data_IF_103215661780
#
_entry.id   IF_103215661780
#
_cell.length_a   1.000
_cell.length_b   1.000
_cell.length_c   1.000
_cell.angle_alpha   90.00
_cell.angle_beta   90.00
_cell.angle_gamma   90.00
#
_symmetry.space_group_name_H-M   'P 1'
#
loop_
_entity.id
_entity.type
_entity.pdbx_description
1 polymer ?
#
# COMPACT_ATOMS: atom_id res chain seq x y z
N UNK A 1 6.04 7.09 26.99
CA UNK A 1 5.01 8.18 25.64
C UNK A 1 5.32 8.09 24.65
N UNK A 2 6.75 7.92 24.55
CA UNK A 2 7.26 8.62 22.99
C UNK A 2 6.75 7.19 22.05
N UNK A 3 6.03 6.29 22.55
CA UNK A 3 6.23 5.28 21.20
C UNK A 3 5.44 5.28 21.05
N UNK A 4 3.88 6.20 20.66
CA UNK A 4 2.88 6.40 19.77
C UNK A 4 3.09 7.45 18.66
N UNK A 5 4.02 7.70 18.99
CA UNK A 5 4.64 8.63 17.55
C UNK A 5 5.39 7.88 16.54
N UNK A 6 5.89 6.93 17.11
CA UNK A 6 7.21 6.23 15.68
C UNK A 6 6.60 5.71 14.69
N UNK A 7 4.87 5.42 14.67
CA UNK A 7 4.49 5.00 13.53
C UNK A 7 4.44 5.99 12.24
N UNK A 8 3.71 7.20 13.17
CA UNK A 8 3.77 8.90 12.36
C UNK A 8 5.52 9.27 11.95
N UNK A 9 6.55 8.46 12.52
CA UNK A 9 7.56 9.24 11.81
C UNK A 9 8.49 8.65 11.11
N UNK A 10 7.79 7.54 10.82
CA UNK A 10 8.41 6.22 9.60
C UNK A 10 7.17 6.69 8.49
N UNK A 11 6.48 7.47 8.65
CA UNK A 11 5.10 7.64 7.67
C UNK A 11 5.65 8.04 5.90
N UNK A 12 6.90 8.98 6.11
CA UNK A 12 7.67 8.75 4.56
C UNK A 12 8.77 8.53 4.79
N UNK A 13 9.46 7.50 5.21
CA UNK A 13 10.65 6.69 5.55
C UNK A 13 10.74 6.14 3.87
N UNK A 14 11.37 6.23 3.01
CA UNK A 14 11.97 5.38 1.60
C UNK A 14 13.21 4.54 2.62
N UNK A 15 13.62 4.73 3.19
CA UNK A 15 14.67 4.24 3.55
C UNK A 15 14.37 3.02 4.44
N UNK A 16 15.44 1.91 4.65
CA UNK A 16 15.31 0.74 5.15
C UNK A 16 14.31 -0.94 3.95
N UNK A 17 13.94 -1.84 4.81
CA UNK A 17 13.44 -2.71 4.54
C UNK A 17 12.24 -3.10 5.11
N UNK A 18 11.27 -3.81 4.65
CA UNK A 18 9.82 -4.21 5.14
C UNK A 18 9.80 -5.53 4.58
N UNK A 19 9.48 -6.55 5.53
CA UNK A 19 9.09 -7.96 5.61
C UNK A 19 8.04 -8.00 4.88
N UNK A 20 7.63 -9.61 4.02
CA UNK A 20 6.22 -9.59 3.67
C UNK A 20 4.90 -9.53 4.27
N UNK A 21 5.20 -9.25 5.86
CA UNK A 21 4.29 -9.45 6.91
C UNK A 21 4.03 -8.28 6.79
N UNK A 22 4.54 -7.35 7.11
CA UNK A 22 4.60 -5.44 7.54
C UNK A 22 3.40 -5.19 6.27
N UNK A 23 4.28 -5.83 4.98
CA UNK A 23 3.87 -5.01 3.87
C UNK A 23 1.91 -5.68 3.36
N UNK A 24 1.53 -6.63 3.73
CA UNK A 24 0.38 -7.51 3.98
C UNK A 24 -0.39 -6.59 4.96
N UNK A 25 0.01 -6.73 6.01
CA UNK A 25 -1.00 -6.27 7.36
C UNK A 25 -1.15 -4.40 6.92
N UNK A 26 -0.50 -3.59 6.46
CA UNK A 26 -0.47 -2.67 6.05
C UNK A 26 -1.56 -2.64 4.79
N UNK A 27 -1.41 -3.16 3.53
CA UNK A 27 -2.02 -3.75 2.88
C UNK A 27 -3.85 -3.91 3.08
N UNK A 28 -4.01 -4.33 4.17
CA UNK A 28 -5.00 -5.46 4.60
C UNK A 28 -5.84 -4.12 5.55
N UNK A 29 -5.26 -3.26 6.42
CA UNK A 29 -5.81 -2.06 7.31
C UNK A 29 -5.98 -1.29 6.61
N UNK A 30 -5.00 -0.36 4.96
CA UNK A 30 -5.76 -0.11 4.40
C UNK A 30 -6.99 -0.35 3.71
N UNK A 31 -7.27 -1.66 3.59
CA UNK A 31 -8.66 -2.11 2.79
C UNK A 31 -9.44 -2.17 3.68
N UNK A 32 -9.38 -2.45 5.17
CA UNK A 32 -10.25 -2.45 5.98
C UNK A 32 -10.73 -1.16 6.13
N UNK A 33 -9.69 0.46 6.64
CA UNK A 33 -10.23 1.25 6.76
C UNK A 33 -10.82 2.21 5.34
N UNK A 34 -10.66 1.59 4.51
CA UNK A 34 -11.30 2.30 2.98
C UNK A 34 -12.81 1.67 3.15
N UNK A 35 -12.74 0.37 3.41
CA UNK A 35 -14.45 -0.37 3.28
C UNK A 35 -14.99 0.47 4.59
N UNK A 36 -14.29 0.89 5.94
CA UNK A 36 -15.35 1.96 6.58
C UNK A 36 -15.54 2.64 6.42
N UNK A 37 -14.81 3.79 5.61
CA UNK A 37 -14.95 5.29 5.18
C UNK A 37 -16.03 4.93 4.03
N UNK A 38 -15.81 4.32 3.66
CA UNK A 38 -17.12 3.71 2.67
C UNK A 38 -18.36 3.76 2.72
N UNK A 39 -18.42 3.18 3.74
CA UNK A 39 -20.00 2.49 4.05
C UNK A 39 -20.39 4.34 4.89
N UNK A 40 -19.35 5.14 6.11
CA UNK A 40 -19.77 6.22 5.98
C UNK A 40 -19.77 7.62 5.55
N UNK A 41 -18.57 7.23 3.95
CA UNK A 41 -19.53 8.17 3.29
C UNK A 41 -20.80 7.95 2.52
N UNK A 42 -21.34 6.84 1.97
CA UNK A 42 -22.72 6.69 1.41
C UNK A 42 -23.32 7.04 3.22
N UNK A 43 -23.41 6.92 4.15
CA UNK A 43 -24.42 7.05 5.47
C UNK A 43 -24.49 8.55 5.65
N UNK A 44 -23.22 9.27 5.69
CA UNK A 44 -22.97 10.86 5.67
C UNK A 44 -23.68 11.46 4.72
N UNK A 45 -23.09 11.21 3.07
CA UNK A 45 -23.22 12.21 2.12
C UNK A 45 -24.12 11.43 0.93
N UNK A 46 -24.61 10.55 1.37
CA UNK A 46 -25.68 10.01 0.44
C UNK A 46 -25.05 9.38 -0.50
N UNK A 47 -24.48 8.46 -0.42
CA UNK A 47 -23.28 7.38 -1.70
C UNK A 47 -23.81 7.97 -3.03
N UNK A 48 -23.06 7.40 -4.03
CA UNK A 48 -22.72 7.66 -5.39
C UNK A 48 -24.30 8.21 -6.02
N UNK A 49 -24.19 8.85 -6.78
CA UNK A 49 -25.27 9.73 -7.67
C UNK A 49 -25.23 9.49 -8.93
N UNK A 50 -26.10 9.02 -9.70
CA UNK A 50 -26.18 8.80 -11.25
C UNK A 50 -27.07 9.58 -11.71
N UNK A 51 -26.61 10.32 -12.83
CA UNK A 51 -27.59 11.33 -13.80
C UNK A 51 -27.73 10.50 -14.75
N UNK A 52 -28.65 10.25 -15.34
CA UNK A 52 -29.15 9.91 -16.54
C UNK A 52 -29.78 10.83 -17.41
N UNK A 53 -28.95 10.91 -18.62
CA UNK A 53 -29.80 11.78 -19.59
C UNK A 53 -31.05 10.95 -20.27
N UNK A 54 -31.83 12.00 -20.88
CA UNK A 54 -32.98 11.37 -22.14
C UNK A 54 -32.57 10.61 -22.90
N UNK A 55 -31.50 10.34 -23.48
CA UNK A 55 -30.92 10.01 -24.37
C UNK A 55 -29.99 8.71 -24.12
N UNK A 56 -30.15 8.04 -23.12
CA UNK A 56 -29.97 6.90 -21.73
C UNK A 56 -29.04 6.56 -21.65
N UNK A 57 -27.74 8.25 -22.00
CA UNK A 57 -26.50 8.13 -21.36
C UNK A 57 -26.75 8.00 -19.54
N UNK A 58 -25.49 7.53 -18.78
CA UNK A 58 -25.49 7.22 -17.67
C UNK A 58 -24.21 7.58 -16.78
N UNK A 59 -24.23 8.59 -15.88
CA UNK A 59 -22.70 8.99 -15.24
C UNK A 59 -23.22 9.02 -13.90
N UNK A 60 -22.45 8.08 -13.23
CA UNK A 60 -22.27 7.93 -11.91
C UNK A 60 -21.11 9.17 -11.53
N UNK A 61 -20.95 9.38 -10.24
CA UNK A 61 -20.85 10.41 -9.68
C UNK A 61 -20.33 9.48 -8.47
N UNK A 62 -18.93 9.47 -7.80
CA UNK A 62 -18.98 9.11 -6.48
C UNK A 62 -18.78 9.98 -5.57
N UNK A 63 -19.30 10.01 -4.51
CA UNK A 63 -19.31 10.87 -2.95
C UNK A 63 -18.40 10.56 -2.21
N UNK A 64 -17.20 10.47 -2.58
CA UNK A 64 -16.53 10.09 -1.50
C UNK A 64 -15.51 10.86 -1.11
N UNK A 65 -15.75 11.54 -0.10
CA UNK A 65 -15.09 12.73 1.01
C UNK A 65 -14.11 12.41 1.23
N UNK A 66 -14.29 11.54 2.54
CA UNK A 66 -13.54 10.91 3.55
C UNK A 66 -12.44 9.83 2.76
N UNK A 67 -12.98 9.18 2.26
CA UNK A 67 -12.09 7.85 1.56
C UNK A 67 -11.49 8.63 0.21
N UNK A 68 -11.99 9.64 -0.08
CA UNK A 68 -10.77 10.91 -1.29
C UNK A 68 -9.69 11.66 -0.26
N UNK A 69 -10.20 11.69 1.30
CA UNK A 69 -8.87 12.69 1.86
C UNK A 69 -8.29 11.78 2.35
N UNK A 70 -8.65 10.42 2.95
CA UNK A 70 -7.47 9.01 3.51
C UNK A 70 -6.50 8.73 2.43
N UNK A 71 -6.97 8.65 1.27
CA UNK A 71 -5.99 8.24 0.01
C UNK A 71 -5.52 9.44 -0.11
N UNK A 72 -5.87 10.34 0.07
CA UNK A 72 -4.51 11.92 -0.31
C UNK A 72 -3.42 11.77 1.27
N UNK A 73 -3.91 11.76 2.45
CA UNK A 73 -3.07 11.33 3.16
C UNK A 73 -1.97 10.05 3.06
N UNK A 74 -2.77 9.11 2.84
CA UNK A 74 -2.04 7.44 2.57
C UNK A 74 -1.06 7.51 1.37
N UNK A 75 -0.92 8.22 0.39
CA UNK A 75 -0.47 8.10 -1.33
C UNK A 75 0.83 7.89 -0.56
N UNK A 76 1.07 9.13 0.16
CA UNK A 76 3.16 9.09 0.47
C UNK A 76 3.45 7.89 1.08
N UNK A 77 2.88 7.04 2.69
CA UNK A 77 3.09 5.77 3.00
C UNK A 77 2.44 4.58 2.22
N UNK A 78 1.84 5.01 1.41
CA UNK A 78 1.38 4.10 0.55
C UNK A 78 2.82 3.41 -0.61
N UNK A 79 3.39 4.42 -1.28
CA UNK A 79 4.56 4.60 -2.28
C UNK A 79 5.81 4.26 -1.43
N UNK A 80 5.90 5.03 -0.29
CA UNK A 80 6.90 4.24 0.54
C UNK A 80 7.09 2.62 0.76
N UNK A 81 5.89 2.13 1.32
CA UNK A 81 6.00 0.68 1.97
C UNK A 81 6.02 0.07 0.63
N UNK A 82 5.79 0.40 -0.50
CA UNK A 82 6.03 -0.04 -2.13
C UNK A 82 7.33 -0.31 -2.33
N UNK A 83 8.34 0.84 -2.29
CA UNK A 83 9.83 1.14 -2.49
C UNK A 83 10.36 0.35 -1.44
N UNK A 84 9.96 0.35 0.09
CA UNK A 84 10.45 -0.95 0.78
C UNK A 84 10.40 -1.95 0.82
N UNK A 85 9.44 -2.41 -0.30
CA UNK A 85 9.39 -3.81 -0.05
C UNK A 85 10.14 -4.61 -1.17
N UNK A 86 10.42 -3.78 -2.47
CA UNK A 86 11.20 -3.86 -3.30
C UNK A 86 12.30 -3.57 -3.05
N UNK A 87 13.25 -2.99 -2.07
CA UNK A 87 14.32 -3.00 -1.28
C UNK A 87 14.48 -4.02 -0.89
N UNK A 88 13.45 -4.98 -0.67
CA UNK A 88 13.78 -6.21 1.00
C UNK A 88 14.28 -7.91 -0.35
N UNK A 89 13.91 -7.11 -1.36
CA UNK A 89 13.71 -8.12 -2.74
C UNK A 89 15.24 -7.80 -3.35
N UNK A 90 15.88 -6.99 -3.07
CA UNK A 90 17.51 -6.45 -3.41
C UNK A 90 17.07 -5.53 -5.32
N UNK A 91 15.77 -4.76 -5.32
CA UNK A 91 15.07 -4.73 -6.28
C UNK A 91 15.00 -3.11 -6.54
N UNK A 92 15.39 -2.15 -7.21
CA UNK A 92 15.46 -0.70 -7.25
C UNK A 92 14.07 -0.48 -6.71
N UNK A 93 13.51 0.77 -5.95
CA UNK A 93 12.32 1.29 -5.24
C UNK A 93 11.65 1.82 -6.85
N UNK A 94 12.32 2.42 -8.00
CA UNK A 94 12.09 2.84 -9.59
C UNK A 94 11.03 2.16 -9.94
N UNK A 95 10.96 0.77 -9.66
CA UNK A 95 10.44 -0.14 -10.12
C UNK A 95 9.08 -0.40 -9.94
N UNK A 96 8.65 0.90 -8.84
CA UNK A 96 7.07 0.20 -8.78
C UNK A 96 6.56 1.61 -9.73
N UNK A 97 6.95 2.24 -10.56
CA UNK A 97 6.51 2.96 -11.74
C UNK A 97 6.07 1.98 -12.93
N UNK A 98 6.04 0.60 -12.80
CA UNK A 98 5.56 -0.32 -13.21
C UNK A 98 4.35 0.02 -13.14
N UNK A 99 3.70 0.24 -12.24
CA UNK A 99 2.06 0.60 -11.74
C UNK A 99 1.25 1.40 -12.87
N UNK A 100 1.90 2.24 -13.47
CA UNK A 100 1.47 2.46 -14.84
C UNK A 100 1.49 1.98 -16.31
N UNK A 101 2.06 0.38 -16.27
CA UNK A 101 2.02 -0.32 -17.12
C UNK A 101 1.06 -1.21 -16.69
N UNK A 102 -0.37 -1.16 -17.53
CA UNK A 102 -1.13 -2.04 -16.80
C UNK A 102 -1.12 -3.22 -17.09
N UNK A 103 -1.84 -4.65 -16.82
CA UNK A 103 -1.24 -5.63 -16.84
C UNK A 103 -0.69 -6.47 -16.21
N UNK A 104 0.80 -6.26 -17.85
CA UNK A 104 1.74 -6.72 -17.37
C UNK A 104 2.58 -6.34 -15.68
N UNK A 105 2.70 -5.36 -15.91
CA UNK A 105 3.53 -4.43 -14.77
C UNK A 105 3.50 -4.42 -13.63
N UNK A 106 1.60 -4.76 -13.10
CA UNK A 106 0.97 -4.88 -12.10
C UNK A 106 1.28 -6.43 -11.29
N UNK A 107 1.14 -7.66 -12.65
CA UNK A 107 1.63 -8.99 -12.38
C UNK A 107 3.02 -8.86 -11.83
N UNK A 108 3.88 -8.34 -12.43
CA UNK A 108 5.57 -8.05 -12.36
C UNK A 108 5.64 -8.04 -10.72
N UNK A 109 5.08 -6.75 -10.53
CA UNK A 109 4.82 -6.01 -9.05
C UNK A 109 3.90 -7.00 -7.69
N UNK A 110 2.95 -7.69 -8.51
CA UNK A 110 2.57 -8.67 -7.60
C UNK A 110 3.13 -9.76 -6.81
N UNK A 111 3.74 -10.45 -8.66
CA UNK A 111 4.84 -11.52 -7.70
C UNK A 111 6.19 -10.95 -7.02
N UNK A 112 6.92 -9.65 -7.52
CA UNK A 112 8.12 -9.14 -6.55
C UNK A 112 7.27 -9.01 -4.93
N UNK A 113 6.13 -8.40 -4.86
CA UNK A 113 5.53 -8.07 -3.68
C UNK A 113 5.39 -9.81 -2.92
N UNK A 114 5.09 -10.52 -3.67
CA UNK A 114 4.82 -11.98 -3.01
C UNK A 114 6.40 -12.69 -2.93
N UNK A 115 7.21 -12.46 -3.51
CA UNK A 115 8.70 -12.92 -3.27
C UNK A 115 9.21 -12.62 -2.32
N UNK A 116 10.09 -14.34 -1.50
CA UNK A 116 10.84 -14.26 0.04
C UNK A 116 11.83 -13.00 -0.17
N UNK A 117 12.18 -12.03 1.07
CA UNK A 117 12.73 -11.14 1.20
C UNK A 117 14.35 -11.47 1.28
N UNK A 118 15.68 -11.14 0.44
CA UNK A 118 16.76 -11.44 0.60
C UNK A 118 17.27 -12.04 2.32
N UNK A 119 17.17 -13.02 2.41
CA UNK A 119 17.90 -13.31 4.13
C UNK A 119 19.55 -12.83 4.78
N UNK A 120 20.41 -12.46 3.61
CA UNK A 120 21.25 -11.95 3.64
C UNK A 120 21.65 -10.49 4.10
N UNK A 121 22.48 -9.64 4.45
CA UNK A 121 21.82 -8.27 4.46
C UNK A 121 22.12 -8.00 3.15
N UNK A 122 21.80 -6.32 2.66
CA UNK A 122 21.80 -5.76 1.18
C UNK A 122 22.05 -4.60 1.60
N UNK A 123 22.15 -3.90 -0.05
CA UNK A 123 22.65 -2.54 0.01
C UNK A 123 21.76 -1.22 0.76
N UNK A 124 20.37 -2.20 1.15
CA UNK A 124 19.68 -0.95 1.39
C UNK A 124 18.97 -1.15 3.20
N UNK A 125 19.95 -2.45 3.78
CA UNK A 125 20.01 -2.45 5.20
C UNK A 125 20.30 -3.42 5.63
N UNK A 126 20.21 -4.27 6.93
CA UNK A 126 20.09 -5.19 7.21
C UNK A 126 18.88 -6.46 7.32
N UNK A 127 18.90 -7.68 7.09
CA UNK A 127 17.27 -8.22 6.60
C UNK A 127 16.77 -8.64 8.52
N UNK A 128 15.21 -7.81 7.82
CA UNK A 128 14.49 -7.78 8.75
C UNK A 128 14.00 -9.13 9.42
N UNK A 129 13.91 -8.96 11.02
CA UNK A 129 13.65 -10.26 11.98
C UNK A 129 13.09 -11.09 10.91
N UNK A 130 12.08 -11.23 10.82
CA UNK A 130 11.71 -12.29 9.73
C UNK A 130 11.48 -13.44 8.10
N UNK A 131 12.76 -12.59 7.91
CA UNK A 131 13.56 -13.12 6.68
C UNK A 131 14.39 -13.67 7.62
N UNK A 132 15.22 -12.68 9.06
CA UNK A 132 16.91 -13.81 9.45
C UNK A 132 15.82 -15.44 10.34
N UNK A 133 15.02 -15.05 11.09
CA UNK A 133 14.64 -16.29 11.45
C UNK A 133 14.04 -17.79 10.46
N UNK A 134 13.67 -17.20 9.47
CA UNK A 134 13.55 -18.33 7.90
C UNK A 134 14.81 -19.06 7.68
N UNK A 135 15.88 -18.84 7.96
CA UNK A 135 17.47 -19.36 7.61
C UNK A 135 18.10 -20.09 8.51
N UNK A 136 17.97 -19.39 10.16
CA UNK A 136 18.40 -20.45 11.22
C UNK A 136 17.60 -21.97 11.09
N UNK A 137 18.65 -23.24 11.00
CA UNK A 137 18.24 -24.49 10.86
C UNK A 137 17.30 -25.03 12.39
N UNK A 138 16.50 -25.25 12.49
CA UNK A 138 15.88 -25.73 13.81
C UNK A 138 16.32 -26.61 14.53
#
# INVERSE_FOLDING_TARGET
MEDFIKPYRRYAQFEGRSDRKEFWYYVIFYVVVSCILSVLDGLLFGGNYTIVSDQGWRMTYDRDVLGGLFNLVSLIPWIALQVRRLHDTNKSGWLVLFWWIPIIGWLLLLIWYCEKGDAASNVHGEAPEGSRLATEPS
#
